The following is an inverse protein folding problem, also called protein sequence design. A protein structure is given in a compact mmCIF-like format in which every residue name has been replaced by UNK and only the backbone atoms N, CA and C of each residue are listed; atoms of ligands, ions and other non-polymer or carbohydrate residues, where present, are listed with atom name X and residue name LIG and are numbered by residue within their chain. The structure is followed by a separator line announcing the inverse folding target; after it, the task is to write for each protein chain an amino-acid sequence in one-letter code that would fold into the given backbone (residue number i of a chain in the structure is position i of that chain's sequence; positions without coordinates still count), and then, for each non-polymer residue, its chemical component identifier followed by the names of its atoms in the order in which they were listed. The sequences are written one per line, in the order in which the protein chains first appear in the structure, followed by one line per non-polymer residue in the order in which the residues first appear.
data_IF_366419336177
#
_entry.id   IF_366419336177
#
_cell.length_a   1.000
_cell.length_b   1.000
_cell.length_c   1.000
_cell.angle_alpha   90.00
_cell.angle_beta   90.00
_cell.angle_gamma   90.00
#
_symmetry.space_group_name_H-M   'P 1'
#
loop_
_entity.id
_entity.type
_entity.pdbx_description
1 polymer ?
#
# COMPACT_ATOMS: atom_id res chain seq x y z
N UNK A 1 -7.50 17.16 -11.07
CA UNK A 1 -6.41 16.03 -10.50
C UNK A 1 -5.12 16.38 -9.56
N UNK A 2 -4.65 15.68 -9.38
CA UNK A 2 -3.57 16.04 -7.90
C UNK A 2 -2.40 16.04 -8.82
N UNK A 3 -1.70 16.96 -8.72
CA UNK A 3 -0.03 16.83 -9.07
C UNK A 3 0.50 16.10 -8.98
N UNK A 4 1.77 15.98 -9.29
CA UNK A 4 2.85 15.11 -8.52
C UNK A 4 3.66 15.44 -7.80
N UNK A 5 3.57 16.75 -7.87
CA UNK A 5 4.58 17.62 -5.98
C UNK A 5 3.35 17.02 -4.90
N UNK A 6 2.54 17.37 -5.19
CA UNK A 6 0.59 17.27 -4.28
C UNK A 6 1.26 15.53 -3.70
N UNK A 7 0.83 14.98 -4.61
CA UNK A 7 0.73 13.41 -4.65
C UNK A 7 1.72 12.90 -3.41
N UNK A 8 3.39 13.22 -3.79
CA UNK A 8 4.64 13.02 -3.03
C UNK A 8 4.55 13.83 -1.97
N UNK A 9 4.13 14.92 -1.82
CA UNK A 9 3.63 15.46 -0.65
C UNK A 9 2.71 14.98 0.31
N UNK A 10 1.88 14.23 -0.23
CA UNK A 10 0.78 13.43 0.28
C UNK A 10 1.20 12.23 1.10
N UNK A 11 2.36 11.25 0.27
CA UNK A 11 2.62 10.06 0.43
C UNK A 11 3.76 10.72 1.74
N UNK A 12 4.61 11.92 1.81
CA UNK A 12 5.55 11.85 2.69
C UNK A 12 5.39 12.40 3.75
N UNK A 13 4.02 13.05 3.84
CA UNK A 13 3.53 14.16 5.18
C UNK A 13 2.41 13.42 5.90
N UNK A 14 1.80 12.71 4.91
CA UNK A 14 0.55 12.40 5.06
C UNK A 14 -0.60 12.87 4.48
N UNK A 15 -2.07 12.68 5.12
CA UNK A 15 -3.03 13.35 4.55
C UNK A 15 -3.58 14.33 5.94
N UNK A 16 -3.99 15.51 5.92
CA UNK A 16 -4.50 16.43 7.08
C UNK A 16 -5.20 15.23 7.90
N UNK A 17 -5.17 15.85 9.33
CA UNK A 17 -5.64 15.28 10.83
C UNK A 17 -7.20 15.38 10.65
N UNK A 18 -8.07 14.57 10.66
CA UNK A 18 -9.51 15.08 10.72
C UNK A 18 -9.78 15.09 12.27
N UNK A 19 -10.47 16.26 12.68
CA UNK A 19 -11.42 16.29 13.86
C UNK A 19 -12.67 15.87 14.38
N UNK A 20 -13.04 14.87 12.69
CA UNK A 20 -14.24 13.72 13.02
C UNK A 20 -13.58 12.96 12.40
N UNK A 21 -13.71 11.70 13.12
CA UNK A 21 -13.12 10.30 12.56
C UNK A 21 -14.34 10.18 12.11
N UNK A 22 -14.34 8.70 11.07
CA UNK A 22 -15.23 7.95 10.47
C UNK A 22 -14.85 6.53 10.52
N UNK A 23 -15.85 5.37 10.28
CA UNK A 23 -15.35 4.23 10.35
C UNK A 23 -15.22 4.02 8.54
N UNK A 24 -14.27 3.69 8.30
CA UNK A 24 -14.11 3.42 6.70
C UNK A 24 -13.69 1.83 6.48
N UNK A 25 -14.53 0.88 5.50
CA UNK A 25 -14.12 -0.01 4.71
C UNK A 25 -13.12 -0.03 3.46
N UNK A 26 -12.10 -0.37 3.53
CA UNK A 26 -11.16 -0.57 2.33
C UNK A 26 -11.09 -2.44 2.04
N UNK A 27 -12.06 -2.26 0.74
CA UNK A 27 -11.83 -3.86 0.43
C UNK A 27 -10.51 -4.02 -0.66
N UNK A 28 -10.20 -4.99 -0.56
CA UNK A 28 -8.44 -5.68 -0.67
C UNK A 28 -7.31 -4.89 -0.28
N UNK A 29 -6.49 -6.01 0.39
CA UNK A 29 -5.19 -5.48 0.78
C UNK A 29 -4.06 -5.89 -0.10
N UNK A 30 -4.25 -5.45 -1.57
CA UNK A 30 -3.36 -4.78 -2.38
C UNK A 30 -2.58 -4.01 -2.12
N UNK A 31 -1.85 -3.38 -2.81
CA UNK A 31 -0.61 -1.79 -2.50
C UNK A 31 -1.95 -0.66 -2.64
N UNK A 32 -2.47 -0.51 -3.42
CA UNK A 32 -3.47 0.40 -3.31
C UNK A 32 -4.60 0.55 -1.88
N UNK A 33 -4.99 -0.37 -1.76
CA UNK A 33 -6.04 -0.68 -0.49
C UNK A 33 -5.16 -0.40 0.59
N UNK A 34 -3.59 -1.09 1.27
CA UNK A 34 -3.05 -0.72 2.20
C UNK A 34 -2.38 0.67 2.38
N UNK A 35 -1.98 1.24 0.94
CA UNK A 35 -1.95 2.80 0.99
C UNK A 35 -3.06 3.33 1.99
N UNK A 36 -3.94 3.14 0.62
CA UNK A 36 -5.38 4.14 0.88
C UNK A 36 -5.75 3.85 2.67
N UNK A 37 -5.42 2.68 3.12
CA UNK A 37 -5.97 2.21 4.54
C UNK A 37 -4.40 2.84 5.81
N UNK A 38 -3.34 3.07 5.30
CA UNK A 38 -2.29 3.51 6.12
C UNK A 38 -2.52 4.94 6.31
N UNK A 39 -2.67 5.72 5.13
CA UNK A 39 -3.04 7.51 4.70
C UNK A 39 -4.23 7.91 5.67
N UNK A 40 -5.48 7.02 5.76
CA UNK A 40 -6.57 7.67 6.47
C UNK A 40 -6.82 7.27 7.72
N UNK A 41 -5.79 6.18 7.73
CA UNK A 41 -5.69 5.44 9.32
C UNK A 41 -4.61 6.85 10.18
N UNK A 42 -3.95 7.16 9.46
CA UNK A 42 -2.97 8.24 9.86
C UNK A 42 -3.58 9.76 10.25
N UNK A 43 -4.14 9.86 8.91
CA UNK A 43 -5.77 11.15 8.97
C UNK A 43 -6.54 10.82 10.63
N UNK A 44 -6.52 9.89 11.26
CA UNK A 44 -7.79 9.50 12.18
C UNK A 44 -8.78 8.97 12.40
N UNK A 45 -8.27 8.56 11.47
CA UNK A 45 -10.35 7.25 10.41
C UNK A 45 -9.63 6.38 11.34
N UNK A 46 -10.88 5.55 11.48
CA UNK A 46 -11.02 4.01 12.14
C UNK A 46 -11.14 3.24 10.73
N UNK A 47 -9.96 2.53 10.43
CA UNK A 47 -10.07 1.67 9.33
C UNK A 47 -10.20 0.16 9.35
N UNK A 48 -11.12 -0.47 8.62
CA UNK A 48 -11.01 -2.03 8.45
C UNK A 48 -10.77 -2.30 7.11
N UNK A 49 -9.86 -3.19 6.91
CA UNK A 49 -9.79 -3.90 5.81
C UNK A 49 -10.08 -5.20 5.86
N UNK A 50 -10.50 -5.21 4.45
CA UNK A 50 -11.35 -6.99 4.08
C UNK A 50 -10.37 -7.54 3.08
N UNK A 51 -9.81 -8.45 3.24
CA UNK A 51 -8.92 -8.96 2.20
C UNK A 51 -9.65 -10.37 2.31
N UNK A 52 -9.69 -10.82 0.81
CA UNK A 52 -10.11 -12.62 0.52
C UNK A 52 -9.03 -13.50 0.76
N UNK A 53 -7.83 -13.20 0.49
CA UNK A 53 -6.73 -14.51 0.78
C UNK A 53 -6.45 -14.09 2.14
N UNK A 54 -5.53 -15.31 1.92
CA UNK A 54 -4.82 -16.12 3.10
C UNK A 54 -3.59 -15.01 3.72
N UNK A 55 -3.40 -13.75 2.68
CA UNK A 55 -2.12 -13.37 2.38
C UNK A 55 -2.20 -11.74 1.88
N UNK A 56 -1.86 -10.51 2.69
CA UNK A 56 -1.53 -9.06 1.98
C UNK A 56 -1.10 -9.00 0.37
N UNK A 57 -0.46 -8.04 -0.05
CA UNK A 57 0.06 -7.94 -1.52
C UNK A 57 -0.59 -7.71 -2.39
N UNK A 58 -1.73 -8.54 -2.89
CA UNK A 58 -2.46 -8.83 -4.29
C UNK A 58 -1.46 -9.59 -5.42
N UNK A 59 -1.42 -8.60 -6.18
CA UNK A 59 -0.28 -8.79 -6.90
C UNK A 59 1.08 -8.29 -6.76
N UNK A 60 1.33 -7.93 -5.76
CA UNK A 60 2.69 -7.97 -5.92
C UNK A 60 2.79 -9.26 -4.71
N UNK A 61 3.61 -10.12 -4.79
CA UNK A 61 3.99 -11.15 -4.54
C UNK A 61 5.18 -12.20 -4.62
N UNK A 62 5.78 -12.59 -3.70
CA UNK A 62 7.20 -13.32 -3.53
C UNK A 62 6.60 -14.69 -3.02
N UNK A 63 7.03 -15.63 -3.87
CA UNK A 63 7.09 -16.60 -3.31
C UNK A 63 8.16 -16.91 -2.65
N UNK A 64 8.40 -17.87 -1.19
CA UNK A 64 9.90 -18.17 -0.58
C UNK A 64 9.09 -19.48 -0.12
N UNK A 65 8.62 -20.03 -0.74
CA UNK A 65 8.61 -21.56 -0.64
C UNK A 65 9.66 -22.53 -0.90
N UNK A 66 10.22 -23.29 0.03
CA UNK A 66 11.31 -24.45 0.01
C UNK A 66 12.46 -24.72 -1.57
N UNK A 67 12.29 -23.38 -1.83
CA UNK A 67 13.37 -23.59 -2.84
C UNK A 67 14.50 -23.97 -2.09
N UNK A 68 16.23 -24.71 -3.02
CA UNK A 68 17.57 -24.94 -2.94
C UNK A 68 17.85 -24.16 -2.38
N UNK A 69 18.37 -23.61 -1.22
CA UNK A 69 19.07 -22.50 -0.73
C UNK A 69 18.55 -21.36 0.00
N UNK A 70 17.39 -21.51 -0.05
CA UNK A 70 16.39 -20.28 0.62
C UNK A 70 16.50 -19.42 -0.26
N UNK A 71 15.96 -19.65 -1.85
CA UNK A 71 15.95 -18.88 -2.96
C UNK A 71 14.38 -18.71 -3.12
N UNK A 72 13.91 -17.47 -3.55
CA UNK A 72 12.23 -16.87 -3.60
C UNK A 72 12.68 -16.49 -5.05
N UNK A 73 10.83 -16.22 -5.36
CA UNK A 73 10.58 -15.84 -6.70
C UNK A 73 9.62 -14.74 -6.53
N UNK A 74 9.83 -14.08 -7.83
CA UNK A 74 8.80 -12.81 -7.84
C UNK A 74 7.56 -13.55 -8.79
N UNK A 75 6.11 -13.98 -8.38
CA UNK A 75 5.23 -13.98 -8.92
C UNK A 75 4.31 -12.90 -9.34
N UNK A 76 4.98 -11.38 -9.41
CA UNK A 76 4.33 -10.58 -9.68
C UNK A 76 4.84 -9.09 -9.62
N UNK A 77 5.39 -8.33 -8.95
CA UNK A 77 6.13 -6.87 -9.49
C UNK A 77 7.73 -7.67 -9.31
N UNK A 78 8.57 -7.32 -10.26
CA UNK A 78 9.87 -7.89 -10.29
C UNK A 78 10.49 -6.38 -10.25
N UNK A 79 10.00 -5.16 -10.58
CA UNK A 79 11.33 -3.87 -11.18
C UNK A 79 10.70 -2.45 -10.77
N UNK A 80 11.02 -1.74 -10.05
CA UNK A 80 10.64 -0.26 -9.97
C UNK A 80 11.72 1.00 -11.15
N UNK A 81 11.45 1.04 -12.07
CA UNK A 81 11.80 1.89 -12.59
C UNK A 81 12.33 3.33 -11.44
N UNK A 82 13.40 3.72 -11.74
CA UNK A 82 13.59 5.46 -11.40
C UNK A 82 12.99 6.14 -10.86
N UNK A 83 12.04 6.00 -12.03
CA UNK A 83 11.39 7.55 -12.39
C UNK A 83 9.67 6.96 -11.67
N UNK A 84 9.46 6.06 -11.28
CA UNK A 84 8.44 5.66 -10.34
C UNK A 84 8.41 6.46 -8.82
N UNK A 85 8.75 7.80 -8.97
CA UNK A 85 8.97 8.55 -7.68
C UNK A 85 8.05 8.22 -6.17
N UNK A 86 6.85 7.91 -6.73
CA UNK A 86 5.53 7.30 -5.76
C UNK A 86 5.91 6.02 -5.02
N UNK A 87 6.27 5.43 -5.56
CA UNK A 87 6.85 4.05 -5.11
C UNK A 87 8.34 3.90 -4.35
N UNK A 88 8.98 5.21 -4.32
CA UNK A 88 10.47 5.41 -4.08
C UNK A 88 10.51 6.32 -2.89
N UNK A 89 9.22 6.95 -2.36
CA UNK A 89 8.83 7.60 -1.03
C UNK A 89 8.27 6.39 0.30
#
# INVERSE_FOLDING_TARGET
PLTMEQMLQTIRTGLPKTLVPKNITVVGAGISGLVTASLLKEAGHNVTILEANNRVGGRIYTNRSSFYSGQYVELGAMRIPSIHLLVLE
#
